data_IF_311795192573
#
_entry.id   IF_311795192573
#
_cell.length_a   1.000
_cell.length_b   1.000
_cell.length_c   1.000
_cell.angle_alpha   90.00
_cell.angle_beta   90.00
_cell.angle_gamma   90.00
#
_symmetry.space_group_name_H-M   'P 1'
#
loop_
_entity.id
_entity.type
_entity.pdbx_description
1 polymer ?
#
# COMPACT_ATOMS: atom_id res chain seq x y z
N UNK A 1 -15.43 27.69 23.25
CA UNK A 1 -14.21 27.44 22.49
C UNK A 1 -14.14 26.34 22.03
N UNK A 2 -13.80 25.27 22.60
CA UNK A 2 -13.51 23.96 22.65
C UNK A 2 -14.53 23.25 22.01
N UNK A 3 -15.57 23.41 22.17
CA UNK A 3 -16.85 22.43 21.37
C UNK A 3 -16.54 22.85 19.83
N UNK A 4 -16.22 23.87 19.53
CA UNK A 4 -16.37 24.56 18.60
C UNK A 4 -15.09 23.63 17.64
N UNK A 5 -14.28 23.13 18.38
CA UNK A 5 -13.11 22.59 17.88
C UNK A 5 -13.52 20.90 18.04
N UNK A 6 -14.10 20.56 19.00
CA UNK A 6 -14.54 19.02 18.55
C UNK A 6 -15.65 19.12 17.27
N UNK A 7 -16.95 20.17 17.09
CA UNK A 7 -17.48 20.11 16.10
C UNK A 7 -16.98 19.88 15.00
N UNK A 8 -15.88 20.67 14.44
CA UNK A 8 -15.57 20.97 13.89
C UNK A 8 -14.56 19.98 13.45
N UNK A 9 -13.65 19.10 14.17
CA UNK A 9 -13.48 17.52 13.96
C UNK A 9 -14.42 16.66 13.25
N UNK A 10 -15.35 16.18 14.13
CA UNK A 10 -16.57 15.21 13.94
C UNK A 10 -16.76 15.62 12.40
N UNK A 11 -16.62 17.16 12.17
CA UNK A 11 -17.78 17.09 10.85
C UNK A 11 -16.44 17.19 9.62
N UNK A 12 -15.84 17.61 10.05
CA UNK A 12 -14.55 17.06 8.81
C UNK A 12 -14.18 15.73 8.73
N UNK A 13 -13.77 14.90 9.95
CA UNK A 13 -13.82 13.39 9.99
C UNK A 13 -15.00 12.54 9.37
N UNK A 14 -16.38 13.25 9.31
CA UNK A 14 -17.37 12.78 8.55
C UNK A 14 -17.22 12.91 7.74
N UNK A 15 -17.08 13.76 6.80
CA UNK A 15 -16.60 14.85 5.50
C UNK A 15 -15.62 13.91 4.77
N UNK A 16 -14.42 13.97 5.40
CA UNK A 16 -13.33 12.92 4.80
C UNK A 16 -13.73 11.36 5.16
N UNK A 17 -13.99 10.66 5.60
CA UNK A 17 -14.84 9.31 5.76
C UNK A 17 -15.97 9.71 4.35
N UNK A 18 -17.06 10.29 4.08
CA UNK A 18 -17.92 10.19 2.95
C UNK A 18 -17.32 10.20 1.45
N UNK A 19 -16.24 11.20 1.97
CA UNK A 19 -15.04 11.28 0.09
C UNK A 19 -14.20 10.06 0.29
N UNK A 20 -13.85 9.24 0.98
CA UNK A 20 -12.71 8.31 1.11
C UNK A 20 -13.82 6.91 0.34
N UNK A 21 -15.00 7.24 1.11
CA UNK A 21 -15.85 5.90 0.12
C UNK A 21 -16.88 6.16 -0.85
N UNK A 22 -16.39 7.71 -1.52
CA UNK A 22 -16.97 7.84 -3.06
C UNK A 22 -15.64 6.87 -4.11
N UNK A 23 -16.11 6.51 -5.37
CA UNK A 23 -15.32 5.88 -6.18
C UNK A 23 -14.31 6.86 -6.43
N UNK A 24 -14.49 8.04 -6.67
CA UNK A 24 -14.11 9.08 -7.10
C UNK A 24 -12.72 9.49 -6.02
N UNK A 25 -12.98 8.94 -4.73
CA UNK A 25 -12.39 9.43 -3.64
C UNK A 25 -11.22 7.89 -3.30
N UNK A 26 -12.02 7.02 -3.66
CA UNK A 26 -10.78 5.47 -3.53
C UNK A 26 -10.18 5.46 -4.91
N UNK A 27 -10.20 6.22 -6.02
CA UNK A 27 -9.51 6.11 -7.23
C UNK A 27 -8.19 7.39 -6.59
N UNK A 28 -8.51 8.37 -6.30
CA UNK A 28 -7.95 9.82 -5.62
C UNK A 28 -6.74 8.49 -4.19
N UNK A 29 -7.55 8.06 -3.90
CA UNK A 29 -6.95 7.42 -2.21
C UNK A 29 -5.59 6.76 -3.02
N UNK A 30 -5.89 5.60 -3.74
CA UNK A 30 -5.14 4.27 -4.29
C UNK A 30 -4.14 5.04 -4.75
N UNK A 31 -3.99 6.38 -5.82
CA UNK A 31 -3.16 6.79 -6.59
C UNK A 31 -2.27 7.66 -5.48
N UNK A 32 -2.54 8.32 -4.08
CA UNK A 32 -2.09 9.18 -3.13
C UNK A 32 -1.36 7.51 -2.68
N UNK A 33 -1.62 6.99 -2.36
CA UNK A 33 -0.73 5.92 -1.37
C UNK A 33 0.20 4.62 -2.39
N UNK A 34 0.16 5.03 -3.70
CA UNK A 34 1.30 4.66 -4.89
C UNK A 34 2.52 5.72 -4.72
N UNK A 35 2.19 7.14 -4.00
CA UNK A 35 3.10 8.39 -4.20
C UNK A 35 3.99 8.21 -3.18
N UNK A 36 3.37 7.63 -2.10
CA UNK A 36 4.15 7.59 -0.82
C UNK A 36 5.28 6.56 -0.82
N UNK A 37 6.15 7.15 -0.90
CA UNK A 37 7.92 6.06 -1.38
C UNK A 37 8.08 4.94 -0.64
N UNK A 38 7.71 5.18 0.36
CA UNK A 38 7.78 3.57 1.16
C UNK A 38 6.65 2.78 1.35
N UNK A 39 5.43 3.04 1.16
CA UNK A 39 3.93 2.35 1.52
C UNK A 39 3.63 1.90 -0.01
N UNK A 40 3.60 2.59 -0.92
CA UNK A 40 3.17 2.46 -2.01
C UNK A 40 3.95 1.89 -3.61
N UNK A 41 5.48 1.45 -2.82
CA UNK A 41 5.93 0.72 -3.21
C UNK A 41 5.92 -0.94 -3.00
N UNK A 42 5.76 -1.27 -1.62
CA UNK A 42 4.69 -2.38 -0.88
C UNK A 42 3.61 -2.84 -1.72
N UNK A 43 2.59 -1.64 -1.92
CA UNK A 43 1.30 -2.05 -2.50
C UNK A 43 1.67 -2.12 -4.08
N UNK A 44 2.21 -1.92 -4.99
CA UNK A 44 2.76 -2.29 -5.95
C UNK A 44 3.12 -3.90 -5.78
N UNK A 45 3.95 -3.56 -5.44
CA UNK A 45 4.91 -5.05 -5.12
C UNK A 45 3.46 -6.24 -4.99
N UNK A 46 2.87 -5.92 -3.78
CA UNK A 46 1.52 -6.72 -3.24
C UNK A 46 0.49 -7.05 -4.27
N UNK A 47 0.17 -6.04 -5.22
CA UNK A 47 -0.65 -5.71 -6.10
C UNK A 47 -0.53 -6.79 -7.51
N UNK A 48 0.80 -6.37 -8.14
CA UNK A 48 1.67 -7.35 -8.99
C UNK A 48 1.60 -9.05 -8.35
N UNK A 49 1.90 -9.12 -6.76
CA UNK A 49 2.21 -10.51 -6.49
C UNK A 49 0.63 -11.08 -6.60
N UNK A 50 -0.21 -10.38 -6.70
CA UNK A 50 -1.77 -11.15 -6.84
C UNK A 50 -1.92 -11.23 -8.03
N UNK A 51 -1.60 -10.21 -8.71
CA UNK A 51 -2.33 -10.28 -10.24
C UNK A 51 -1.62 -11.75 -10.93
N UNK A 52 -0.27 -12.06 -10.41
CA UNK A 52 0.42 -13.09 -11.07
C UNK A 52 -0.11 -14.05 -10.55
N UNK A 53 0.17 -14.22 -9.32
CA UNK A 53 -0.39 -15.35 -8.98
C UNK A 53 -1.88 -15.64 -8.69
N UNK A 54 -2.89 -15.61 -9.30
CA UNK A 54 -4.70 -15.62 -9.68
C UNK A 54 -4.12 -16.15 -11.07
N UNK A 55 -3.94 -14.88 -12.36
CA UNK A 55 -3.88 -15.40 -13.31
C UNK A 55 -3.26 -16.61 -13.29
N UNK A 56 -1.92 -16.92 -13.21
CA UNK A 56 -1.19 -17.80 -13.23
C UNK A 56 -1.89 -19.47 -12.69
N UNK A 57 -2.26 -19.56 -11.62
CA UNK A 57 -3.05 -20.41 -11.19
C UNK A 57 -4.15 -20.66 -12.10
N UNK A 58 -5.03 -19.83 -12.31
CA UNK A 58 -6.13 -19.97 -13.48
C UNK A 58 -5.68 -20.59 -14.81
N UNK A 59 -4.59 -20.09 -15.46
CA UNK A 59 -3.69 -20.55 -16.70
C UNK A 59 -3.53 -22.05 -16.32
N UNK A 60 -3.10 -22.72 -15.61
CA UNK A 60 -2.16 -23.55 -14.91
C UNK A 60 -3.73 -24.87 -14.78
N UNK A 61 -4.81 -24.06 -14.58
CA UNK A 61 -6.00 -25.39 -14.05
C UNK A 61 -6.79 -24.80 -15.73
N UNK A 62 -6.28 -24.21 -16.83
CA UNK A 62 -6.51 -24.44 -18.15
C UNK A 62 -7.79 -23.66 -18.09
N UNK A 63 -7.87 -23.20 -17.28
CA UNK A 63 -8.82 -21.64 -17.62
C UNK A 63 -8.59 -20.92 -18.75
N UNK A 64 -9.38 -19.69 -20.09
CA UNK A 64 -9.14 -19.02 -20.69
C UNK A 64 -8.40 -18.17 -20.55
N UNK A 65 -7.74 -17.14 -21.08
CA UNK A 65 -6.89 -16.37 -20.51
C UNK A 65 -7.81 -15.31 -20.77
N UNK A 66 -8.86 -14.88 -21.53
CA UNK A 66 -9.72 -13.70 -21.20
C UNK A 66 -10.70 -14.03 -19.71
N UNK A 67 -11.19 -15.37 -19.49
CA UNK A 67 -11.69 -15.52 -18.24
C UNK A 67 -10.90 -15.38 -17.25
N UNK A 68 -9.75 -15.56 -17.35
CA UNK A 68 -8.85 -15.47 -16.21
C UNK A 68 -8.40 -13.90 -15.80
N UNK A 69 -8.56 -13.49 -16.79
CA UNK A 69 -8.24 -12.02 -16.77
C UNK A 69 -9.32 -11.34 -16.00
N UNK A 70 -10.76 -11.70 -16.25
CA UNK A 70 -11.81 -11.23 -15.69
C UNK A 70 -11.65 -11.57 -14.13
N UNK A 71 -11.90 -12.57 -14.03
CA UNK A 71 -11.25 -13.32 -12.60
C UNK A 71 -10.55 -12.52 -11.92
N UNK A 72 -9.13 -12.05 -12.12
CA UNK A 72 -8.42 -11.80 -11.58
C UNK A 72 -8.51 -9.88 -11.53
N UNK A 73 -9.29 -9.58 -12.64
CA UNK A 73 -9.89 -8.01 -12.02
C UNK A 73 -10.47 -7.96 -11.09
N UNK A 74 -11.39 -8.43 -10.55
CA UNK A 74 -12.34 -8.80 -10.01
C UNK A 74 -11.34 -8.69 -8.24
N UNK A 75 -10.80 -9.72 -8.30
CA UNK A 75 -10.52 -9.57 -7.10
C UNK A 75 -8.64 -8.79 -6.40
N UNK A 76 -8.67 -8.19 -7.80
CA UNK A 76 -7.83 -6.51 -7.17
C UNK A 76 -8.43 -5.94 -6.36
N UNK A 77 -7.74 -5.96 -5.33
CA UNK A 77 -8.01 -4.42 -4.70
C UNK A 77 -7.61 -2.59 -5.16
N UNK A 78 -6.78 -2.43 -5.95
CA UNK A 78 -6.67 -1.60 -6.65
C UNK A 78 -7.40 -1.04 -8.08
N UNK A 79 -8.14 0.24 -7.93
CA UNK A 79 -8.95 0.36 -8.95
C UNK A 79 -7.78 0.38 -10.68
N UNK A 80 -7.12 1.17 -10.10
CA UNK A 80 -6.08 1.57 -11.14
C UNK A 80 -5.32 0.30 -12.14
N UNK A 81 -5.14 -0.83 -11.09
CA UNK A 81 -4.77 -2.61 -11.06
C UNK A 81 -5.78 -2.89 -12.24
N UNK A 82 -7.22 -2.61 -11.90
CA UNK A 82 -7.90 -3.12 -12.80
C UNK A 82 -8.41 -2.29 -14.11
N UNK A 83 -8.19 -1.21 -14.05
CA UNK A 83 -7.69 -0.49 -15.50
C UNK A 83 -7.66 -1.27 -16.39
N UNK A 84 -5.66 -1.12 -15.88
CA UNK A 84 -4.85 -1.95 -16.74
C UNK A 84 -5.22 -3.27 -17.22
N UNK A 85 -5.82 -4.10 -16.39
CA UNK A 85 -6.46 -5.42 -16.87
C UNK A 85 -7.28 -5.26 -17.78
N UNK A 86 -8.14 -4.26 -17.84
CA UNK A 86 -9.46 -3.95 -18.77
C UNK A 86 -8.68 -3.93 -19.82
N UNK A 87 -7.61 -3.07 -19.71
CA UNK A 87 -6.85 -2.82 -21.40
C UNK A 87 -5.85 -3.90 -21.83
N UNK A 88 -5.40 -4.81 -21.14
CA UNK A 88 -4.88 -5.91 -21.28
C UNK A 88 -5.94 -7.22 -22.24
N UNK A 89 -7.35 -7.30 -21.29
CA UNK A 89 -7.90 -7.80 -21.96
C UNK A 89 -8.68 -7.37 -23.14
N UNK A 90 -8.79 -6.17 -23.56
CA UNK A 90 -9.07 -5.56 -24.59
C UNK A 90 -8.35 -6.10 -25.73
N UNK A 91 -6.66 -5.65 -25.50
CA UNK A 91 -5.80 -5.81 -26.47
C UNK A 91 -5.73 -7.05 -27.03
N UNK A 92 -5.88 -8.59 -25.68
CA UNK A 92 -5.75 -9.58 -26.39
C UNK A 92 -6.74 -9.87 -27.51
N UNK A 93 -8.33 -9.28 -27.13
CA UNK A 93 -9.25 -9.40 -27.94
C UNK A 93 -8.99 -9.18 -29.23
N UNK A 94 -8.04 -7.96 -29.40
CA UNK A 94 -7.68 -7.74 -30.86
C UNK A 94 -6.63 -8.68 -31.35
N UNK A 95 -6.50 -9.64 -30.66
CA UNK A 95 -5.09 -10.54 -31.26
C UNK A 95 -3.96 -10.30 -30.91
N UNK A 96 -3.80 -8.83 -29.91
CA UNK A 96 -2.40 -8.60 -29.02
C UNK A 96 -1.76 -9.94 -27.90
N UNK A 97 -0.95 -9.99 -27.80
CA UNK A 97 -0.30 -10.91 -26.50
C UNK A 97 -0.51 -9.75 -25.40
N UNK A 98 -0.37 -10.59 -24.18
CA UNK A 98 -0.26 -9.62 -22.90
C UNK A 98 0.89 -8.86 -22.24
N UNK A 99 2.11 -9.08 -22.51
CA UNK A 99 2.96 -8.66 -23.09
C UNK A 99 3.03 -6.71 -23.25
N UNK A 100 2.92 -6.79 -24.30
CA UNK A 100 2.28 -5.49 -25.15
C UNK A 100 1.65 -4.51 -24.76
N UNK A 101 0.34 -4.20 -24.04
CA UNK A 101 -0.01 -4.05 -23.20
C UNK A 101 0.56 -3.53 -21.83
N UNK A 102 1.10 -4.46 -21.11
CA UNK A 102 1.48 -4.21 -19.83
C UNK A 102 3.09 -3.25 -19.79
N UNK A 103 3.67 -3.02 -20.95
CA UNK A 103 4.60 -2.01 -21.27
C UNK A 103 4.54 -0.69 -21.56
N UNK A 104 3.31 -0.25 -21.46
CA UNK A 104 2.86 1.32 -20.96
C UNK A 104 2.86 1.31 -19.80
N UNK A 105 2.10 0.56 -18.78
CA UNK A 105 1.80 0.49 -17.32
C UNK A 105 3.18 0.57 -16.54
N UNK A 106 2.01 1.89 -15.75
CA UNK A 106 2.44 2.25 -14.63
C UNK A 106 3.00 1.77 -13.29
N UNK A 107 2.24 0.75 -13.35
CA UNK A 107 1.79 -0.13 -12.24
C UNK A 107 3.03 -1.76 -12.10
N UNK A 108 2.97 -2.12 -13.38
CA UNK A 108 3.99 -3.59 -13.64
C UNK A 108 5.44 -2.90 -13.83
N UNK A 109 6.22 -3.00 -13.29
CA UNK A 109 7.84 -3.14 -13.27
C UNK A 109 8.42 -3.85 -14.61
N UNK A 110 9.15 -3.58 -15.22
CA UNK A 110 9.35 -4.01 -16.70
C UNK A 110 9.75 -4.90 -16.87
N UNK A 111 10.65 -5.49 -15.48
CA UNK A 111 11.43 -6.90 -15.14
C UNK A 111 9.51 -7.66 -15.22
N UNK A 112 8.84 -7.43 -14.92
CA UNK A 112 7.57 -8.35 -15.25
C UNK A 112 6.97 -8.47 -16.27
N UNK A 113 7.02 -7.39 -17.05
CA UNK A 113 6.28 -7.37 -18.08
C UNK A 113 7.68 -8.40 -18.91
N UNK A 114 8.86 -8.08 -18.76
CA UNK A 114 10.34 -8.71 -19.64
C UNK A 114 9.83 -10.42 -19.42
N UNK A 115 9.55 -11.07 -18.43
CA UNK A 115 9.48 -12.40 -17.88
C UNK A 115 8.00 -12.74 -18.83
N UNK A 116 7.28 -12.26 -18.74
CA UNK A 116 5.50 -12.46 -19.07
C UNK A 116 5.81 -12.30 -20.54
N UNK A 117 6.70 -11.84 -21.41
CA UNK A 117 6.70 -11.34 -22.87
C UNK A 117 7.57 -13.11 -23.35
N UNK A 118 8.75 -13.56 -22.55
CA UNK A 118 9.57 -14.61 -22.32
C UNK A 118 8.54 -15.74 -22.08
N UNK A 119 7.42 -15.76 -20.83
CA UNK A 119 6.78 -16.76 -20.51
C UNK A 119 5.52 -16.78 -21.79
N UNK A 120 5.29 -15.92 -22.64
CA UNK A 120 4.32 -15.81 -23.59
C UNK A 120 4.48 -16.37 -24.92
N UNK A 121 6.07 -16.32 -25.00
CA UNK A 121 6.93 -16.61 -26.52
C UNK A 121 7.38 -18.15 -26.42
N UNK A 122 7.51 -18.30 -25.17
CA UNK A 122 7.80 -20.01 -24.83
C UNK A 122 6.25 -21.14 -24.41
N UNK A 123 5.64 -20.37 -24.34
CA UNK A 123 4.28 -20.85 -24.42
C UNK A 123 4.24 -21.24 -22.70
N UNK A 124 4.71 -20.95 -21.73
CA UNK A 124 5.18 -20.87 -20.16
C UNK A 124 4.26 -20.02 -19.58
N UNK A 125 3.75 -19.08 -19.83
CA UNK A 125 2.89 -17.95 -19.17
C UNK A 125 2.64 -18.32 -17.71
N UNK A 126 2.00 -19.58 -17.33
CA UNK A 126 1.58 -19.68 -16.15
C UNK A 126 2.93 -19.83 -15.27
N UNK A 127 3.91 -20.88 -16.07
CA UNK A 127 5.00 -21.24 -14.69
C UNK A 127 5.50 -19.68 -14.47
N UNK A 128 6.08 -19.24 -15.40
CA UNK A 128 6.34 -17.83 -15.33
C UNK A 128 5.34 -16.42 -14.16
N UNK A 129 4.25 -16.98 -14.47
CA UNK A 129 3.37 -15.80 -13.55
C UNK A 129 3.78 -16.22 -12.12
N UNK A 130 3.74 -17.62 -11.84
CA UNK A 130 3.74 -18.18 -10.39
C UNK A 130 5.10 -17.74 -10.00
N UNK A 131 6.35 -17.81 -10.74
CA UNK A 131 7.72 -17.54 -10.33
C UNK A 131 7.48 -15.83 -10.36
N UNK A 132 7.04 -15.29 -10.97
CA UNK A 132 6.81 -14.03 -10.46
C UNK A 132 5.88 -13.53 -9.20
N UNK A 133 4.54 -14.34 -8.79
CA UNK A 133 3.90 -14.16 -7.59
C UNK A 133 5.01 -14.48 -6.72
N UNK A 134 5.88 -15.56 -6.31
CA UNK A 134 6.34 -16.03 -5.45
C UNK A 134 7.85 -14.94 -4.98
N UNK A 135 8.13 -14.50 -5.79
CA UNK A 135 9.25 -13.44 -5.74
C UNK A 135 8.54 -12.31 -4.93
N UNK A 136 7.92 -11.91 -5.62
CA UNK A 136 6.90 -10.38 -4.99
C UNK A 136 6.38 -10.84 -4.16
N UNK A 137 5.71 -11.97 -3.73
CA UNK A 137 5.36 -12.25 -2.08
C UNK A 137 6.48 -12.02 -1.00
N UNK A 138 7.45 -12.63 -1.73
CA UNK A 138 8.96 -12.44 -0.71
C UNK A 138 9.27 -11.62 -0.34
N UNK A 139 9.56 -10.22 -1.41
CA UNK A 139 9.77 -8.92 -1.37
C UNK A 139 8.63 -8.01 -0.69
N UNK A 140 7.45 -8.88 -0.64
CA UNK A 140 6.43 -7.76 0.33
C UNK A 140 7.04 -8.21 1.14
N UNK A 141 6.98 -9.82 2.09
CA UNK A 141 7.05 -9.49 3.42
C UNK A 141 8.49 -9.13 3.95
N UNK A 142 9.46 -9.16 3.26
CA UNK A 142 10.55 -8.24 3.51
C UNK A 142 10.43 -7.04 3.66
N UNK A 143 9.54 -6.68 2.67
CA UNK A 143 9.29 -4.74 3.07
C UNK A 143 8.50 -4.63 4.21
N UNK A 144 7.07 -5.57 4.49
CA UNK A 144 6.97 -5.23 5.78
C UNK A 144 7.58 -5.44 7.21
N UNK A 145 8.42 -6.65 6.98
CA UNK A 145 9.44 -6.62 8.37
C UNK A 145 10.25 -5.52 8.26
N UNK A 146 10.96 -5.16 7.20
CA UNK A 146 11.31 -3.82 7.91
C UNK A 146 10.94 -2.56 8.11
N UNK A 147 9.15 -2.39 7.52
CA UNK A 147 8.45 -1.50 8.14
C UNK A 147 8.29 -1.55 9.74
N UNK A 148 7.99 -3.29 10.07
CA UNK A 148 7.69 -3.10 11.52
C UNK A 148 9.13 -2.74 12.36
N UNK A 149 10.48 -3.25 11.70
CA UNK A 149 11.34 -3.11 12.57
C UNK A 149 11.42 -1.88 12.88
N UNK A 150 11.10 -1.02 12.49
CA UNK A 150 11.03 0.80 12.35
C UNK A 150 10.36 1.28 13.24
N UNK A 151 9.31 0.22 14.07
CA UNK A 151 8.09 0.24 15.21
C UNK A 151 9.07 0.50 16.40
N UNK A 152 10.00 -0.83 16.62
CA UNK A 152 10.50 -0.72 17.65
C UNK A 152 11.32 0.45 18.66
N UNK A 153 11.99 1.05 17.55
CA UNK A 153 13.32 2.30 17.90
C UNK A 153 11.98 3.39 18.43
N UNK A 154 10.87 3.88 17.57
CA UNK A 154 9.91 4.51 17.82
C UNK A 154 9.57 4.42 19.09
N UNK A 155 9.08 3.12 19.53
CA UNK A 155 8.59 2.81 20.95
C UNK A 155 9.39 3.27 21.91
N UNK A 156 10.22 2.82 21.84
CA UNK A 156 11.36 3.23 22.86
C UNK A 156 11.64 4.82 23.14
N UNK A 157 12.21 5.15 21.88
CA UNK A 157 12.18 6.95 22.19
C UNK A 157 10.86 7.32 22.74
N UNK A 158 9.67 6.97 22.31
CA UNK A 158 8.16 7.80 22.55
C UNK A 158 8.02 7.49 24.18
N UNK A 159 8.69 6.34 24.71
CA UNK A 159 8.47 5.67 25.83
C UNK A 159 9.53 6.82 27.00
N UNK A 160 10.84 6.87 26.66
CA UNK A 160 11.81 7.61 27.11
C UNK A 160 11.34 8.99 26.74
N UNK A 161 10.47 10.10 25.95
CA UNK A 161 9.93 11.52 25.94
C UNK A 161 8.94 11.19 26.65
N UNK A 162 8.05 9.95 27.36
CA UNK A 162 7.28 10.26 28.52
C UNK A 162 7.64 9.98 29.48
N UNK A 163 8.24 9.60 29.98
CA UNK A 163 9.25 9.26 31.13
C UNK A 163 10.11 10.25 31.57
N UNK A 164 10.87 11.35 30.60
CA UNK A 164 11.76 12.54 30.66
C UNK A 164 10.75 13.23 30.94
N UNK A 165 9.37 13.43 30.28
CA UNK A 165 8.40 14.68 30.57
C UNK A 165 7.82 14.29 31.87
N UNK A 166 7.79 13.26 32.47
CA UNK A 166 7.18 13.45 33.93
C UNK A 166 7.95 13.45 34.92
N UNK A 167 9.40 13.05 34.57
CA UNK A 167 10.53 13.36 35.24
C UNK A 167 11.03 14.85 35.59
N UNK A 168 10.50 15.71 34.55
CA UNK A 168 10.92 17.29 34.82
C UNK A 168 9.50 17.85 35.41
N UNK A 169 8.30 17.10 35.12
CA UNK A 169 7.28 17.58 35.56
C UNK A 169 7.20 17.39 36.81
N UNK A 170 7.75 16.50 37.78
CA UNK A 170 8.02 16.61 39.14
C UNK A 170 9.31 17.47 39.57
N UNK A 171 9.75 17.32 38.45
CA UNK A 171 10.94 18.46 39.76
C UNK A 171 11.19 20.13 39.30
N UNK A 172 10.22 20.47 38.15
CA UNK A 172 9.89 21.91 37.95
C UNK A 172 8.99 22.32 39.42
N UNK A 173 8.52 21.77 39.83
CA UNK A 173 8.18 22.49 41.75
C UNK A 173 9.08 22.13 42.67
N UNK A 174 10.04 21.26 42.57
CA UNK A 174 11.28 21.74 43.79
C UNK A 174 12.20 22.83 42.96
N UNK A 175 12.52 23.05 42.26
CA UNK A 175 12.94 24.43 41.47
C UNK A 175 12.66 25.87 41.63
N UNK A 176 11.35 25.72 41.69
CA UNK A 176 10.40 26.92 41.75
C UNK A 176 10.22 27.31 43.51
N UNK A 177 10.14 26.43 44.06
CA UNK A 177 10.13 26.86 45.53
C UNK A 177 11.37 27.24 46.38
N UNK A 178 11.44 29.03 45.63
CA UNK A 178 12.29 30.03 46.19
C UNK A 178 12.23 30.40 48.08
N UNK A 179 12.71 30.09 48.81
CA UNK A 179 12.91 29.76 50.00
C UNK A 179 12.81 31.21 50.60
N UNK A 180 13.45 32.38 49.88
CA UNK A 180 13.59 33.56 50.33
C UNK A 180 11.74 34.61 50.16
N UNK A 181 10.92 34.01 50.05
CA UNK A 181 9.65 34.61 49.82
C UNK A 181 8.95 34.62 51.65
N UNK A 182 9.53 33.39 52.53
CA UNK A 182 8.61 33.26 54.02
C UNK A 182 9.58 34.11 55.00
N UNK A 183 10.15 35.36 54.90
CA UNK A 183 11.16 35.69 55.71
C UNK A 183 10.45 37.21 55.64
N UNK A 184 9.35 37.66 55.74
CA UNK A 184 9.01 38.79 55.30
C UNK A 184 8.25 39.10 57.27
N UNK A 185 8.90 39.49 58.29
CA UNK A 185 8.87 40.58 58.91
C UNK A 185 9.25 41.79 58.40
#
# INVERSE_FOLDING_TARGET
YWYMIIGGGIVGGIIIYKFLHTDEGKTYWHTLQIKIPMVGNVIVKREVARFARTLGSLLKNGVSILSSLEITREVMANKLVQAEIIKVSENITQGSGIAAPLKGSKIFPSVVVNMVAIGEETGRLHDVLLRIASSYELQVDRSIKTLTSLIEPLIILLMGAVVGFVVIAMLLPIFTIDPTKDTGM
#
